data_IF_324446680441
#
_entry.id   IF_324446680441
#
_cell.length_a   1.000
_cell.length_b   1.000
_cell.length_c   1.000
_cell.angle_alpha   90.00
_cell.angle_beta   90.00
_cell.angle_gamma   90.00
#
_symmetry.space_group_name_H-M   'P 1'
#
loop_
_entity.id
_entity.type
_entity.pdbx_description
1 polymer ?
#
# COMPACT_ATOMS: atom_id res chain seq x y z
N UNK A 1 16.27 49.21 2.99
CA UNK A 1 15.17 48.06 1.81
C UNK A 1 14.87 47.37 3.17
N UNK A 2 13.76 47.09 2.87
CA UNK A 2 12.81 46.99 4.26
C UNK A 2 13.28 44.99 4.54
N UNK A 3 13.81 44.76 5.91
CA UNK A 3 13.39 43.37 6.53
C UNK A 3 11.84 42.61 6.46
N UNK A 4 11.45 41.96 6.13
CA UNK A 4 10.22 41.14 6.34
C UNK A 4 9.96 40.67 7.13
N UNK A 5 9.26 40.45 7.84
CA UNK A 5 8.70 39.38 9.69
C UNK A 5 7.35 39.30 9.14
N UNK A 6 7.31 37.74 8.84
CA UNK A 6 5.71 37.29 8.73
C UNK A 6 5.59 36.50 9.90
N UNK A 7 5.37 37.68 10.97
CA UNK A 7 4.40 36.70 12.41
C UNK A 7 3.36 36.14 11.98
N UNK A 8 3.06 34.81 11.88
CA UNK A 8 1.69 33.89 11.72
C UNK A 8 1.69 33.30 13.08
N UNK A 9 -0.23 34.04 14.26
CA UNK A 9 0.17 33.14 14.94
C UNK A 9 -1.07 32.28 14.85
N UNK A 10 -1.48 30.93 15.18
CA UNK A 10 -2.07 30.12 15.12
C UNK A 10 -3.80 30.00 16.33
N UNK A 11 -4.83 29.50 16.19
CA UNK A 11 -5.94 28.89 16.48
C UNK A 11 -6.24 29.46 17.45
N UNK A 12 -8.08 29.03 17.64
CA UNK A 12 -8.73 28.68 18.18
C UNK A 12 -9.82 28.29 17.94
N UNK A 13 -10.35 26.82 18.02
CA UNK A 13 -11.30 26.28 18.62
C UNK A 13 -13.10 26.64 18.19
N UNK A 14 -13.65 25.53 17.47
CA UNK A 14 -14.99 25.28 18.48
C UNK A 14 -15.40 23.86 17.67
N UNK A 15 -15.74 22.69 18.30
CA UNK A 15 -16.26 21.54 18.10
C UNK A 15 -17.63 21.71 18.80
N UNK A 16 -18.87 21.39 18.20
CA UNK A 16 -20.32 20.95 18.68
C UNK A 16 -20.58 19.45 18.48
N UNK A 17 -20.71 19.23 19.89
CA UNK A 17 -20.96 17.31 19.48
C UNK A 17 -22.52 18.06 19.90
N UNK A 18 -23.67 17.02 19.89
CA UNK A 18 -24.60 16.83 20.04
C UNK A 18 -25.20 15.63 19.19
N UNK A 19 -24.81 14.18 19.64
CA UNK A 19 -26.10 13.40 20.65
C UNK A 19 -27.63 13.33 19.97
N UNK A 20 -28.01 12.18 19.72
CA UNK A 20 -29.25 11.51 19.44
C UNK A 20 -29.90 10.34 19.25
N UNK A 21 -29.37 9.36 20.50
CA UNK A 21 -29.94 7.88 20.27
C UNK A 21 -31.48 8.53 20.84
N UNK A 22 -32.47 7.93 20.22
CA UNK A 22 -34.07 7.18 21.02
C UNK A 22 -33.84 6.37 20.54
N UNK A 23 -34.24 5.03 20.94
CA UNK A 23 -34.96 4.20 20.99
C UNK A 23 -36.58 4.45 21.30
N UNK A 24 -37.46 3.62 20.99
CA UNK A 24 -38.83 3.25 21.67
C UNK A 24 -39.55 2.28 20.46
N UNK A 25 -40.03 1.40 20.79
CA UNK A 25 -40.94 0.77 21.31
C UNK A 25 -42.29 -0.11 20.23
N UNK A 26 -42.07 -1.78 20.02
CA UNK A 26 -42.97 -2.55 20.34
C UNK A 26 -44.37 -2.42 19.83
N UNK A 27 -44.66 -4.15 19.32
CA UNK A 27 -46.33 -4.26 19.42
C UNK A 27 -47.11 -4.76 18.48
N UNK A 28 -46.83 -6.33 19.02
CA UNK A 28 -48.03 -7.43 18.54
C UNK A 28 -48.89 -7.39 17.43
N UNK A 29 -48.93 -8.47 16.82
CA UNK A 29 -50.42 -8.68 16.31
C UNK A 29 -50.24 -10.26 15.36
N UNK A 30 -50.19 -11.53 15.83
CA UNK A 30 -50.50 -13.21 15.33
C UNK A 30 -51.68 -12.85 15.40
N UNK A 31 -51.98 -13.57 14.10
CA UNK A 31 -53.14 -14.71 13.98
C UNK A 31 -53.28 -15.48 12.63
N UNK A 32 -53.55 -16.67 12.68
CA UNK A 32 -53.44 -17.69 11.80
C UNK A 32 -54.68 -18.15 10.94
N UNK A 33 -54.40 -18.39 9.93
CA UNK A 33 -55.30 -19.72 9.03
C UNK A 33 -54.89 -19.61 7.89
N UNK A 34 -54.72 -21.18 7.37
CA UNK A 34 -54.33 -21.71 6.61
C UNK A 34 -56.19 -22.45 5.69
N UNK A 35 -55.92 -22.59 4.71
CA UNK A 35 -56.38 -23.89 4.53
C UNK A 35 -55.81 -24.75 2.77
N UNK A 36 -55.76 -25.82 3.04
CA UNK A 36 -54.67 -26.65 1.91
C UNK A 36 -55.49 -26.86 1.10
N UNK A 37 -55.46 -26.59 -0.86
CA UNK A 37 -55.93 -27.79 -1.71
C UNK A 37 -54.30 -27.70 -2.82
N UNK A 38 -55.11 -29.11 -3.60
CA UNK A 38 -53.72 -29.31 -4.29
C UNK A 38 -53.89 -29.40 -5.86
N UNK A 39 -52.57 -29.41 -6.38
CA UNK A 39 -52.51 -29.75 -7.42
C UNK A 39 -52.45 -29.05 -8.49
N UNK A 40 -51.28 -28.99 -9.05
CA UNK A 40 -50.96 -29.34 -10.61
C UNK A 40 -49.61 -28.72 -11.45
N UNK A 41 -48.69 -29.41 -11.68
CA UNK A 41 -47.50 -29.07 -12.12
C UNK A 41 -47.84 -27.56 -13.71
N UNK A 42 -46.63 -26.88 -13.43
CA UNK A 42 -46.09 -25.90 -15.09
C UNK A 42 -45.01 -26.11 -14.16
N UNK A 43 -44.10 -26.26 -14.87
CA UNK A 43 -42.45 -26.02 -15.08
C UNK A 43 -42.41 -24.70 -15.76
N UNK A 44 -42.09 -23.72 -14.97
CA UNK A 44 -41.73 -22.51 -15.74
C UNK A 44 -40.02 -22.28 -15.40
N UNK A 45 -39.57 -22.72 -16.42
CA UNK A 45 -37.96 -22.36 -16.93
C UNK A 45 -37.82 -20.47 -16.22
N UNK A 46 -37.07 -20.58 -14.96
CA UNK A 46 -36.79 -19.61 -14.47
C UNK A 46 -35.70 -19.58 -15.24
N UNK A 47 -35.71 -18.41 -16.23
CA UNK A 47 -34.44 -17.90 -16.82
C UNK A 47 -33.72 -16.67 -15.70
N UNK A 48 -32.56 -17.28 -14.99
CA UNK A 48 -32.09 -16.50 -13.88
C UNK A 48 -31.41 -15.69 -14.59
N UNK A 49 -32.40 -14.39 -14.78
CA UNK A 49 -30.97 -13.61 -15.39
C UNK A 49 -30.15 -13.33 -14.48
N UNK A 50 -28.63 -13.45 -15.04
CA UNK A 50 -27.35 -12.62 -14.25
C UNK A 50 -27.52 -11.42 -13.81
N UNK A 51 -28.39 -11.05 -12.64
CA UNK A 51 -27.95 -9.71 -12.14
C UNK A 51 -26.45 -9.77 -11.94
N UNK A 52 -26.04 -8.79 -12.09
CA UNK A 52 -24.53 -8.28 -11.99
C UNK A 52 -24.03 -8.98 -10.96
N UNK A 53 -22.78 -9.40 -11.34
CA UNK A 53 -21.83 -9.49 -10.21
C UNK A 53 -21.27 -8.06 -9.91
N UNK A 54 -22.15 -7.78 -8.51
CA UNK A 54 -21.28 -6.71 -8.01
C UNK A 54 -20.07 -7.26 -7.75
N UNK A 55 -19.15 -6.47 -7.87
CA UNK A 55 -17.44 -6.38 -7.94
C UNK A 55 -17.61 -7.31 -6.58
N UNK A 56 -16.81 -8.36 -6.54
CA UNK A 56 -16.64 -9.07 -5.92
C UNK A 56 -15.39 -8.63 -5.39
N UNK A 57 -15.08 -7.97 -4.35
CA UNK A 57 -13.69 -7.18 -3.35
C UNK A 57 -12.90 -8.26 -3.67
N UNK A 58 -12.57 -7.50 -4.40
CA UNK A 58 -10.99 -8.14 -4.98
C UNK A 58 -10.26 -8.53 -4.28
N UNK A 59 -9.85 -9.85 -3.85
CA UNK A 59 -8.37 -9.78 -2.73
C UNK A 59 -7.11 -9.40 -3.59
N UNK A 60 -6.40 -8.55 -2.74
CA UNK A 60 -5.88 -7.78 -3.31
C UNK A 60 -4.51 -8.44 -3.15
N UNK A 61 -4.09 -8.93 -4.33
CA UNK A 61 -2.62 -10.23 -4.18
C UNK A 61 -1.50 -9.49 -5.29
N UNK A 62 -1.11 -8.24 -4.80
CA UNK A 62 0.53 -7.72 -5.52
C UNK A 62 1.14 -8.74 -5.22
N UNK A 63 1.65 -9.17 -6.25
CA UNK A 63 2.87 -10.13 -6.05
C UNK A 63 3.89 -9.51 -5.51
N UNK A 64 4.89 -10.05 -4.96
CA UNK A 64 6.36 -9.03 -4.16
C UNK A 64 7.08 -8.69 -5.21
N UNK A 65 7.80 -7.35 -5.17
CA UNK A 65 8.58 -6.64 -5.97
C UNK A 65 10.02 -7.67 -5.95
N UNK A 66 10.48 -8.14 -7.03
CA UNK A 66 11.81 -8.67 -7.40
C UNK A 66 12.98 -7.82 -6.96
N UNK A 67 13.67 -7.84 -6.18
CA UNK A 67 14.90 -7.62 -6.11
C UNK A 67 16.06 -8.11 -6.13
N UNK A 68 17.48 -7.73 -6.91
CA UNK A 68 18.44 -8.06 -7.57
C UNK A 68 19.75 -7.97 -7.36
N UNK A 69 20.85 -8.67 -7.15
CA UNK A 69 21.98 -7.97 -7.29
C UNK A 69 22.96 -8.56 -8.89
N UNK A 70 23.07 -7.91 -9.82
CA UNK A 70 24.20 -7.92 -11.19
C UNK A 70 25.32 -7.59 -10.96
N UNK A 71 26.13 -8.95 -11.02
CA UNK A 71 27.76 -8.54 -11.06
C UNK A 71 28.10 -9.08 -11.90
N UNK A 72 29.74 -8.49 -12.55
CA UNK A 72 29.78 -8.97 -13.64
C UNK A 72 30.70 -9.90 -13.34
N UNK A 73 30.70 -10.57 -11.82
CA UNK A 73 32.07 -11.29 -11.66
C UNK A 73 31.53 -12.61 -11.25
N UNK A 74 29.88 -12.94 -11.26
CA UNK A 74 29.39 -14.12 -10.38
C UNK A 74 27.92 -13.67 -10.99
N UNK A 75 27.23 -15.47 -11.37
CA UNK A 75 25.63 -14.57 -12.06
C UNK A 75 24.86 -14.35 -10.34
N UNK A 76 23.40 -13.91 -11.17
CA UNK A 76 22.63 -12.76 -9.91
C UNK A 76 22.85 -13.70 -8.50
N UNK A 77 22.94 -12.78 -8.09
CA UNK A 77 22.81 -13.14 -6.36
C UNK A 77 21.71 -12.47 -5.70
N UNK A 78 21.07 -13.27 -4.99
CA UNK A 78 19.84 -12.85 -4.27
C UNK A 78 20.03 -11.95 -3.19
N UNK A 79 19.88 -10.81 -3.26
CA UNK A 79 20.09 -9.72 -1.51
C UNK A 79 19.30 -10.02 -1.13
N UNK A 80 19.66 -10.17 0.53
CA UNK A 80 18.62 -9.97 1.32
C UNK A 80 17.97 -8.93 1.79
N UNK A 81 16.43 -9.18 1.81
CA UNK A 81 15.19 -7.57 1.28
C UNK A 81 14.13 -8.14 2.29
N UNK A 82 13.59 -6.92 2.76
CA UNK A 82 12.41 -7.45 3.68
C UNK A 82 11.18 -6.76 2.67
N UNK A 83 10.17 -7.23 2.57
CA UNK A 83 8.79 -6.83 2.03
C UNK A 83 7.71 -6.52 3.14
N UNK A 84 7.48 -5.59 2.93
CA UNK A 84 6.19 -5.61 4.71
C UNK A 84 5.10 -4.29 3.44
N UNK A 85 3.89 -5.34 3.47
CA UNK A 85 2.57 -4.13 3.01
C UNK A 85 1.94 -3.81 4.18
N UNK A 86 1.70 -2.22 4.23
CA UNK A 86 1.79 -1.56 5.26
C UNK A 86 0.19 -1.22 5.42
N UNK A 87 -0.71 -1.14 4.31
CA UNK A 87 -2.05 -0.96 4.14
C UNK A 87 -2.34 -1.24 2.36
N UNK A 88 -3.56 -1.67 3.24
CA UNK A 88 -4.57 -1.37 1.63
C UNK A 88 -5.80 -0.97 2.08
N UNK A 89 -6.25 -0.15 0.87
CA UNK A 89 -7.95 0.26 0.79
C UNK A 89 -7.93 1.47 2.10
N UNK A 90 -7.72 1.12 3.33
CA UNK A 90 -7.78 1.92 4.74
C UNK A 90 -6.39 2.29 5.00
N UNK A 91 -5.83 3.38 4.18
CA UNK A 91 -4.38 3.90 4.91
C UNK A 91 -4.99 5.27 5.26
N UNK A 92 -4.51 4.92 6.81
CA UNK A 92 -4.41 6.64 7.45
C UNK A 92 -3.36 7.09 7.06
N UNK A 93 -2.96 8.57 6.73
CA UNK A 93 -2.52 9.84 6.34
C UNK A 93 -1.32 9.59 7.40
N UNK A 94 -1.93 9.53 8.63
CA UNK A 94 -0.43 9.48 9.81
C UNK A 94 -0.03 8.47 10.21
N UNK A 95 0.11 6.84 9.30
CA UNK A 95 0.67 5.94 9.53
C UNK A 95 2.35 6.79 9.22
N UNK A 96 3.41 6.04 10.27
CA UNK A 96 4.71 6.53 10.13
C UNK A 96 5.09 4.91 9.98
N UNK A 97 5.86 4.68 9.18
CA UNK A 97 6.55 3.25 9.19
C UNK A 97 7.95 3.11 9.14
N UNK A 98 8.07 2.02 10.06
CA UNK A 98 10.15 2.07 11.17
C UNK A 98 10.19 1.17 9.69
N UNK A 99 11.58 1.79 9.54
CA UNK A 99 12.60 1.09 8.34
C UNK A 99 13.02 -0.60 9.39
N UNK A 100 12.88 -1.23 9.29
CA UNK A 100 13.74 -2.06 10.10
C UNK A 100 15.22 -2.65 9.89
N UNK A 101 16.51 -2.61 10.56
CA UNK A 101 17.44 -3.07 10.10
C UNK A 101 17.49 -4.30 9.18
N UNK A 102 18.40 -4.63 8.15
CA UNK A 102 18.36 -5.35 7.03
C UNK A 102 19.77 -6.02 7.20
N UNK A 103 19.81 -7.38 7.35
CA UNK A 103 21.18 -7.82 7.06
C UNK A 103 21.39 -8.20 6.07
N UNK A 104 22.47 -7.91 5.48
CA UNK A 104 22.68 -7.85 4.17
C UNK A 104 23.61 -8.73 3.18
N UNK A 105 23.26 -8.67 1.87
CA UNK A 105 24.06 -9.92 0.88
C UNK A 105 25.27 -9.02 0.49
N UNK A 106 26.26 -9.40 0.35
CA UNK A 106 27.85 -9.02 -0.03
C UNK A 106 27.47 -8.19 -1.33
N UNK A 107 27.72 -6.82 -1.32
CA UNK A 107 28.11 -6.04 -2.53
C UNK A 107 29.13 -5.30 -2.63
N UNK A 108 29.78 -5.43 -4.13
CA UNK A 108 31.11 -4.72 -4.46
C UNK A 108 31.19 -3.37 -5.21
N UNK A 109 31.76 -2.45 -4.82
CA UNK A 109 31.86 -1.27 -5.86
C UNK A 109 31.66 -1.29 -7.62
N UNK A 110 31.21 -1.28 -8.17
CA UNK A 110 30.82 -1.69 -9.65
C UNK A 110 29.61 -2.48 -9.81
N UNK A 111 28.63 -3.16 -8.90
CA UNK A 111 27.76 -3.94 -8.57
C UNK A 111 26.50 -2.93 -9.02
N UNK A 112 25.59 -3.80 -9.55
CA UNK A 112 23.70 -3.25 -10.45
C UNK A 112 22.59 -3.71 -8.86
N UNK A 113 22.29 -2.93 -8.51
CA UNK A 113 20.69 -3.21 -7.69
C UNK A 113 19.83 -3.44 -8.85
N UNK A 114 18.91 -4.04 -9.19
CA UNK A 114 17.82 -4.07 -10.09
C UNK A 114 16.59 -4.08 -9.43
N UNK A 115 15.97 -3.38 -9.10
CA UNK A 115 14.79 -3.57 -8.63
C UNK A 115 13.04 -3.65 -9.71
N UNK A 116 12.48 -4.38 -9.57
CA UNK A 116 11.70 -4.95 -10.42
C UNK A 116 10.51 -5.08 -9.96
N UNK A 117 9.44 -4.09 -9.94
CA UNK A 117 8.02 -4.00 -9.33
C UNK A 117 6.61 -4.52 -10.45
N UNK A 118 7.21 -4.51 -12.26
CA UNK A 118 6.47 -4.58 -13.14
C UNK A 118 4.87 -6.01 -12.80
N UNK A 119 5.45 -7.32 -11.99
CA UNK A 119 4.21 -7.94 -11.59
C UNK A 119 3.15 -7.44 -10.36
N UNK A 120 3.63 -6.57 -9.77
CA UNK A 120 2.58 -5.53 -8.98
C UNK A 120 1.58 -5.42 -9.80
N UNK A 121 -0.04 -5.51 -9.10
CA UNK A 121 -1.21 -5.12 -9.84
C UNK A 121 -2.27 -4.93 -8.74
N UNK A 122 -2.78 -3.81 -8.74
CA UNK A 122 -1.94 -2.52 -10.01
C UNK A 122 -0.88 -1.88 -9.85
N UNK A 123 -0.39 -1.39 -10.52
CA UNK A 123 1.19 -0.72 -10.96
C UNK A 123 0.99 0.49 -9.46
N UNK A 124 1.75 1.01 -8.83
CA UNK A 124 2.03 1.73 -8.15
C UNK A 124 1.85 2.98 -9.01
N UNK A 125 1.33 3.82 -8.59
CA UNK A 125 1.05 5.52 -8.33
C UNK A 125 2.32 6.01 -8.75
N UNK A 126 2.71 5.59 -7.44
CA UNK A 126 3.90 6.82 -6.79
C UNK A 126 5.01 5.72 -6.25
N UNK A 127 6.27 5.83 -6.80
CA UNK A 127 7.75 5.17 -6.19
C UNK A 127 8.15 5.91 -5.69
N UNK A 128 9.05 5.41 -4.42
CA UNK A 128 9.98 6.72 -4.56
C UNK A 128 11.46 5.62 -3.16
N UNK A 129 12.66 6.06 -3.86
CA UNK A 129 13.61 5.81 -2.69
C UNK A 129 14.44 6.87 -1.49
N UNK A 130 14.28 5.55 -0.50
CA UNK A 130 14.38 6.54 0.51
C UNK A 130 15.63 5.77 1.10
N UNK A 131 16.51 6.61 1.17
CA UNK A 131 17.82 6.40 1.64
C UNK A 131 17.72 6.12 3.60
N UNK A 132 17.97 5.50 4.70
CA UNK A 132 17.69 5.44 5.56
C UNK A 132 19.10 5.37 6.81
N UNK A 133 18.87 5.59 8.38
CA UNK A 133 19.91 5.34 9.06
C UNK A 133 20.03 4.32 9.24
N UNK A 134 20.92 4.34 10.47
CA UNK A 134 20.96 2.89 11.52
C UNK A 134 19.74 3.04 12.45
N UNK A 135 19.43 4.04 12.97
CA UNK A 135 18.06 4.15 14.02
C UNK A 135 17.03 3.95 13.29
N UNK A 136 16.45 3.99 11.75
CA UNK A 136 15.67 3.48 10.89
C UNK A 136 15.08 4.69 10.82
N UNK A 137 16.00 6.57 10.46
CA UNK A 137 15.33 7.41 10.21
C UNK A 137 15.79 7.82 8.97
N UNK A 138 14.92 8.38 7.90
CA UNK A 138 14.94 8.80 6.68
C UNK A 138 15.88 10.13 6.93
N UNK A 139 16.72 9.92 5.79
CA UNK A 139 18.04 10.71 5.52
C UNK A 139 17.59 11.50 4.25
N UNK A 140 17.19 10.84 3.34
CA UNK A 140 16.57 11.62 1.76
C UNK A 140 15.91 10.65 1.21
N UNK A 141 14.99 11.40 0.41
CA UNK A 141 14.29 10.46 -0.53
C UNK A 141 13.89 11.16 -2.05
N UNK A 142 14.07 10.55 -2.75
CA UNK A 142 14.16 10.32 -3.87
C UNK A 142 12.63 10.01 -4.89
N UNK A 143 12.06 10.51 -5.63
CA UNK A 143 10.90 9.87 -6.41
C UNK A 143 11.36 9.41 -7.64
N UNK A 144 10.76 8.19 -8.17
CA UNK A 144 11.40 7.08 -9.47
C UNK A 144 10.37 7.83 -9.89
N UNK A 145 10.52 7.70 -11.47
CA UNK A 145 10.02 7.83 -12.53
C UNK A 145 9.02 6.05 -12.39
N UNK A 146 8.02 6.42 -12.83
CA UNK A 146 6.75 5.35 -12.94
C UNK A 146 6.57 4.86 -13.69
N UNK A 147 6.73 5.41 -15.10
CA UNK A 147 7.08 5.26 -16.66
C UNK A 147 7.86 3.75 -16.78
N UNK A 148 8.73 3.79 -16.17
CA UNK A 148 9.09 2.41 -15.78
C UNK A 148 9.11 1.55 -14.44
N UNK A 149 9.12 0.33 -14.86
CA UNK A 149 7.93 -0.77 -13.51
C UNK A 149 9.44 -1.11 -13.02
N UNK A 150 10.74 -0.75 -13.25
CA UNK A 150 12.40 -0.95 -12.64
C UNK A 150 12.76 0.09 -12.43
N UNK A 151 14.24 -0.24 -11.34
CA UNK A 151 15.17 0.63 -10.89
C UNK A 151 16.34 0.00 -11.02
N UNK A 152 17.20 0.89 -11.86
CA UNK A 152 18.63 0.43 -11.80
C UNK A 152 19.60 1.23 -10.59
N UNK A 153 20.02 0.78 -9.88
CA UNK A 153 21.11 1.53 -8.72
C UNK A 153 22.61 0.69 -9.13
N UNK A 154 23.21 2.06 -9.47
CA UNK A 154 24.88 1.71 -9.36
C UNK A 154 25.62 1.78 -8.03
N UNK A 155 26.21 0.80 -7.16
CA UNK A 155 26.81 0.95 -6.41
C UNK A 155 28.46 1.54 -6.52
N UNK A 156 28.29 2.55 -5.86
CA UNK A 156 29.83 3.11 -5.75
C UNK A 156 30.29 2.85 -4.24
N UNK A 157 31.47 3.17 -4.36
CA UNK A 157 32.18 2.99 -2.54
C UNK A 157 31.67 3.78 -1.81
N UNK A 158 31.01 4.65 -2.10
CA UNK A 158 30.24 5.95 -0.79
C UNK A 158 28.93 4.82 -0.55
N UNK A 159 28.05 4.21 -1.73
CA UNK A 159 26.86 3.86 -1.22
C UNK A 159 27.15 2.45 -0.57
N UNK A 160 28.60 1.63 -0.24
CA UNK A 160 28.57 0.57 0.72
C UNK A 160 28.20 0.90 1.84
N UNK A 161 27.68 0.00 2.58
CA UNK A 161 26.95 0.01 4.48
C UNK A 161 25.71 0.87 4.65
N UNK A 162 25.55 1.51 3.38
CA UNK A 162 24.11 2.01 3.50
C UNK A 162 22.54 1.55 2.75
N UNK A 163 21.77 1.79 3.73
CA UNK A 163 20.58 0.96 4.05
C UNK A 163 19.28 2.18 3.36
N UNK A 164 18.24 1.14 2.05
CA UNK A 164 17.56 2.01 1.51
C UNK A 164 16.15 1.20 1.58
N UNK A 165 15.43 1.98 1.40
CA UNK A 165 13.64 1.53 1.29
C UNK A 165 13.43 2.04 0.47
N UNK A 166 12.66 1.12 -0.74
CA UNK A 166 11.80 1.33 -1.66
C UNK A 166 10.21 1.11 -1.47
N UNK A 167 9.97 2.62 -1.27
CA UNK A 167 8.43 2.65 -1.35
C UNK A 167 7.48 3.19 -2.56
N UNK A 168 6.64 1.94 -2.40
CA UNK A 168 5.52 1.55 -3.53
C UNK A 168 4.08 2.34 -2.69
N UNK A 169 3.66 3.33 -3.45
CA UNK A 169 2.17 4.15 -2.83
C UNK A 169 1.24 4.36 -4.00
N UNK A 170 -0.22 3.64 -3.61
CA UNK A 170 -0.88 3.46 -4.71
C UNK A 170 -2.39 4.55 -4.28
N UNK A 171 -2.03 5.74 -4.95
CA UNK A 171 -2.92 6.86 -5.10
C UNK A 171 -3.82 6.78 -5.90
N UNK A 172 -5.06 7.25 -5.52
CA UNK A 172 -6.49 7.94 -5.93
C UNK A 172 -6.75 9.27 -6.00
N UNK A 173 -6.18 10.29 -6.77
CA UNK A 173 -5.74 11.59 -6.67
C UNK A 173 -4.80 11.76 -5.36
N UNK A 174 -5.53 12.19 -4.05
CA UNK A 174 -4.62 12.41 -3.02
C UNK A 174 -4.87 12.04 -2.02
N UNK A 175 -5.95 10.55 -2.25
CA UNK A 175 -6.10 9.86 -1.28
C UNK A 175 -5.21 8.66 -1.32
N UNK A 176 -4.54 8.28 -0.70
CA UNK A 176 -3.24 6.75 -0.45
C UNK A 176 -4.46 5.78 0.05
N UNK A 177 -4.50 4.73 -0.91
CA UNK A 177 -5.31 3.73 -1.31
C UNK A 177 -4.18 2.58 -0.80
N UNK A 178 -3.29 2.47 -0.77
CA UNK A 178 -2.29 1.24 -0.42
C UNK A 178 -0.77 1.52 -0.29
N UNK A 179 -0.26 1.11 0.49
CA UNK A 179 0.90 1.41 0.80
C UNK A 179 2.10 0.06 1.51
N UNK A 180 3.65 -0.37 0.63
CA UNK A 180 4.22 -1.22 0.74
C UNK A 180 5.46 -0.66 0.69
N UNK A 181 6.88 -1.40 1.12
CA UNK A 181 8.27 -1.24 1.39
C UNK A 181 8.74 -2.33 1.28
N UNK A 182 10.10 -2.07 0.22
CA UNK A 182 11.25 -3.06 0.05
C UNK A 182 12.45 -2.57 0.84
N UNK A 183 12.83 -3.42 1.85
CA UNK A 183 13.94 -2.61 2.66
C UNK A 183 15.11 -3.38 1.89
N UNK A 184 16.19 -3.44 1.83
CA UNK A 184 17.83 -3.66 1.70
C UNK A 184 19.37 -2.68 2.23
N UNK A 185 19.77 -3.37 2.45
CA UNK A 185 21.09 -2.62 2.77
C UNK A 185 22.43 -3.73 1.58
N UNK A 186 23.06 -2.38 1.47
CA UNK A 186 24.53 -2.88 0.66
C UNK A 186 25.98 -2.63 1.85
N UNK A 187 26.06 -4.11 2.00
CA UNK A 187 27.33 -4.56 2.16
C UNK A 187 28.36 -4.91 1.89
#
# INVERSE_FOLDING_TARGET
MKKIALSFTLILSIIFILSGCLEAEQGKGSQVNEPETKTQNAEVPLTTEKQNEEEADAEFHTEIPSIKKISSKAPDIILDNSYQEVCWRDCDDNRTYNYPDIHSGEVEAGDRILIDWRTMKPIPSEVNLIRVNSLGEEISKENINTDSSTLNIQVSEEEIGKQYAVQFLWKDGEKLQGHSVLNYKLK
#
